data_IF_712319143254
#
_entry.id   IF_712319143254
#
_cell.length_a   1.000
_cell.length_b   1.000
_cell.length_c   1.000
_cell.angle_alpha   90.00
_cell.angle_beta   90.00
_cell.angle_gamma   90.00
#
_symmetry.space_group_name_H-M   'P 1'
#
loop_
_entity.id
_entity.type
_entity.pdbx_description
1 polymer ?
#
# COMPACT_ATOMS: atom_id res chain seq x y z
N UNK A 1 29.52 -7.76 -17.64
CA UNK A 1 28.72 -8.39 -18.51
C UNK A 1 27.62 -9.43 -17.89
N UNK A 2 26.49 -8.55 -17.52
CA UNK A 2 25.74 -9.80 -16.00
C UNK A 2 24.97 -10.64 -17.46
N UNK A 3 25.13 -11.99 -17.42
CA UNK A 3 24.65 -12.74 -18.46
C UNK A 3 23.67 -13.51 -17.38
N UNK A 4 22.68 -13.43 -17.61
CA UNK A 4 21.33 -13.80 -16.86
C UNK A 4 19.94 -14.94 -17.90
N UNK A 5 19.73 -15.53 -17.44
CA UNK A 5 19.25 -16.60 -18.65
C UNK A 5 17.85 -16.03 -18.41
N UNK A 6 17.60 -16.00 -19.61
CA UNK A 6 15.89 -15.65 -20.13
C UNK A 6 14.90 -16.63 -19.06
N UNK A 7 15.04 -16.71 -18.27
CA UNK A 7 14.12 -17.32 -17.45
C UNK A 7 12.71 -16.87 -17.11
N UNK A 8 11.57 -18.17 -16.49
CA UNK A 8 10.05 -18.00 -16.39
C UNK A 8 10.21 -17.77 -15.03
N UNK A 9 9.32 -16.79 -14.26
CA UNK A 9 8.66 -16.94 -13.00
C UNK A 9 9.12 -17.97 -12.48
N UNK A 10 7.81 -19.23 -12.76
CA UNK A 10 7.94 -20.38 -12.55
C UNK A 10 9.48 -20.76 -12.05
N UNK A 11 10.26 -20.66 -13.59
CA UNK A 11 11.57 -21.45 -13.05
C UNK A 11 12.53 -20.77 -12.16
N UNK A 12 12.37 -19.20 -12.12
CA UNK A 12 12.59 -18.57 -10.90
C UNK A 12 12.35 -18.44 -9.35
N UNK A 13 11.44 -19.60 -9.17
CA UNK A 13 10.83 -19.39 -8.01
C UNK A 13 11.38 -21.50 -7.05
N UNK A 14 11.68 -21.99 -8.31
CA UNK A 14 12.65 -23.14 -7.97
C UNK A 14 13.76 -22.84 -8.12
N UNK A 15 14.45 -22.05 -8.51
CA UNK A 15 15.88 -21.93 -8.44
C UNK A 15 16.76 -22.70 -7.41
N UNK A 16 17.52 -23.38 -7.10
CA UNK A 16 18.27 -23.79 -6.29
C UNK A 16 19.76 -23.37 -5.88
N UNK A 17 20.20 -22.32 -6.76
CA UNK A 17 21.25 -21.66 -6.79
C UNK A 17 21.24 -20.10 -6.12
N UNK A 18 21.30 -20.03 -4.82
CA UNK A 18 21.54 -19.12 -3.87
C UNK A 18 21.98 -17.79 -4.51
N UNK A 19 23.32 -17.88 -5.55
CA UNK A 19 23.61 -16.75 -5.15
C UNK A 19 23.24 -16.12 -7.07
N UNK A 20 22.56 -16.95 -7.93
CA UNK A 20 22.09 -16.49 -8.84
C UNK A 20 20.54 -16.26 -8.73
N UNK A 21 20.07 -16.69 -7.60
CA UNK A 21 18.88 -15.61 -7.03
C UNK A 21 18.88 -14.08 -6.38
N UNK A 22 20.11 -14.19 -5.83
CA UNK A 22 20.88 -13.09 -5.27
C UNK A 22 21.03 -12.08 -6.10
N UNK A 23 21.44 -12.77 -7.41
CA UNK A 23 21.73 -11.99 -8.51
C UNK A 23 20.51 -11.02 -9.47
N UNK A 24 19.26 -12.25 -9.54
CA UNK A 24 17.70 -11.45 -9.83
C UNK A 24 17.32 -10.19 -8.87
N UNK A 25 17.75 -10.60 -7.56
CA UNK A 25 17.53 -9.28 -6.46
C UNK A 25 17.66 -8.24 -6.95
N UNK A 26 19.20 -7.70 -7.34
CA UNK A 26 19.88 -6.66 -7.68
C UNK A 26 19.20 -5.79 -8.47
N UNK A 27 17.99 -6.48 -9.32
CA UNK A 27 16.81 -5.36 -10.28
C UNK A 27 15.63 -4.58 -9.38
N UNK A 28 15.88 -5.24 -7.70
CA UNK A 28 14.71 -4.48 -7.09
C UNK A 28 15.55 -3.20 -6.22
N UNK A 29 16.62 -3.37 -6.31
CA UNK A 29 17.11 -2.39 -5.08
C UNK A 29 17.65 -1.16 -5.97
N UNK A 30 16.63 0.24 -5.28
CA UNK A 30 17.21 1.48 -6.36
C UNK A 30 18.44 1.64 -5.72
N UNK A 31 19.56 2.51 -6.46
CA UNK A 31 20.84 3.13 -6.69
C UNK A 31 21.44 2.27 -6.97
N UNK A 32 20.86 0.65 -7.38
CA UNK A 32 21.94 -0.23 -8.42
C UNK A 32 22.12 -0.36 -9.94
N UNK A 33 23.17 -0.46 -10.32
CA UNK A 33 23.16 -0.29 -11.90
C UNK A 33 22.25 -1.20 -12.39
N UNK A 34 21.85 -2.19 -11.91
CA UNK A 34 21.13 -2.75 -12.49
C UNK A 34 19.17 -2.85 -12.24
N UNK A 35 19.43 -1.86 -11.77
CA UNK A 35 17.62 -1.41 -11.35
C UNK A 35 16.98 -1.36 -12.76
N UNK A 36 16.07 -2.48 -12.90
CA UNK A 36 14.73 -2.31 -12.91
C UNK A 36 13.89 -0.93 -13.00
N UNK A 37 13.73 -0.14 -14.16
CA UNK A 37 12.93 0.71 -13.96
C UNK A 37 11.19 0.25 -13.57
N UNK A 38 10.46 0.85 -12.65
CA UNK A 38 9.26 0.70 -13.01
C UNK A 38 8.77 0.79 -13.91
N UNK A 39 7.55 -0.33 -14.27
CA UNK A 39 6.69 -0.34 -15.79
C UNK A 39 5.56 -1.15 -15.24
N UNK A 40 4.49 0.09 -15.22
CA UNK A 40 3.11 -0.81 -14.88
C UNK A 40 1.99 -1.31 -15.96
N UNK A 41 3.07 -2.19 -16.72
CA UNK A 41 2.29 -4.11 -17.40
C UNK A 41 3.07 -5.01 -17.28
N UNK A 42 2.25 -5.90 -17.45
CA UNK A 42 2.64 -7.08 -16.64
C UNK A 42 1.93 -8.38 -17.84
N UNK A 43 2.04 -9.08 -18.41
CA UNK A 43 1.92 -10.04 -18.92
C UNK A 43 0.69 -9.57 -20.21
N UNK A 44 1.20 -8.61 -20.88
CA UNK A 44 -0.20 -7.61 -21.91
C UNK A 44 -1.03 -6.60 -21.02
N UNK A 45 -1.17 -6.83 -19.71
CA UNK A 45 -2.19 -6.31 -19.23
C UNK A 45 -1.33 -4.91 -18.15
N UNK A 46 -2.04 -3.73 -18.31
CA UNK A 46 -1.41 -2.60 -17.53
C UNK A 46 -2.50 -2.66 -16.18
N UNK A 47 -1.26 -2.12 -15.27
CA UNK A 47 -1.67 -1.80 -13.65
C UNK A 47 -2.87 -1.21 -13.83
N UNK A 48 -4.02 -1.76 -12.66
CA UNK A 48 -4.78 -0.60 -12.02
C UNK A 48 -4.10 0.25 -11.11
N UNK A 49 -4.58 1.42 -11.32
CA UNK A 49 -3.90 2.66 -10.13
C UNK A 49 -4.67 1.82 -8.62
N UNK A 50 -3.25 2.30 -7.91
CA UNK A 50 -3.76 1.50 -6.56
C UNK A 50 -4.82 2.30 -5.68
N UNK A 51 -5.20 3.71 -5.95
CA UNK A 51 -6.53 4.31 -5.80
C UNK A 51 -7.66 3.74 -6.15
N UNK A 52 -7.60 3.01 -7.60
CA UNK A 52 -9.07 2.37 -7.98
C UNK A 52 -8.60 1.02 -7.49
N UNK A 53 -7.96 0.33 -6.98
CA UNK A 53 -8.42 -0.83 -5.93
C UNK A 53 -9.70 -0.40 -4.92
N UNK A 54 -9.57 -1.49 -4.45
CA UNK A 54 -10.67 -1.76 -3.04
C UNK A 54 -9.83 -1.38 -2.17
N UNK A 55 -10.00 -0.67 -0.56
CA UNK A 55 -9.18 -0.55 0.47
C UNK A 55 -8.92 -1.97 1.12
N UNK A 56 -9.57 -2.89 0.99
CA UNK A 56 -9.11 -4.09 1.93
C UNK A 56 -8.16 -4.88 0.41
N UNK A 57 -8.14 -4.36 -0.71
CA UNK A 57 -7.09 -4.90 -1.30
C UNK A 57 -5.55 -4.02 -1.68
N UNK A 58 -5.74 -3.02 -1.31
CA UNK A 58 -4.77 -2.07 -0.96
C UNK A 58 -4.03 -2.13 0.32
N UNK A 59 -5.21 -2.89 1.58
CA UNK A 59 -4.59 -3.42 2.94
C UNK A 59 -3.61 -4.56 2.97
N UNK A 60 -4.01 -5.49 1.68
CA UNK A 60 -3.62 -6.36 1.54
C UNK A 60 -1.86 -6.50 0.86
N UNK A 61 -2.48 -5.67 -0.07
CA UNK A 61 -0.62 -5.29 -0.71
C UNK A 61 0.09 -5.08 0.04
N UNK A 62 -0.07 -3.88 0.96
CA UNK A 62 0.80 -3.34 1.97
C UNK A 62 0.99 -4.67 3.07
N UNK A 63 0.05 -5.34 3.41
CA UNK A 63 0.33 -6.40 4.56
C UNK A 63 1.55 -7.38 3.98
N UNK A 64 0.74 -7.95 2.26
CA UNK A 64 1.62 -8.97 1.84
C UNK A 64 3.35 -8.72 1.24
N UNK A 65 3.07 -7.31 1.05
CA UNK A 65 4.92 -6.93 0.28
C UNK A 65 5.34 -7.01 2.07
N UNK A 66 5.16 -6.83 3.34
CA UNK A 66 5.63 -6.31 4.63
C UNK A 66 6.49 -8.19 4.89
N UNK A 67 5.68 -9.01 4.48
CA UNK A 67 5.81 -10.65 4.80
C UNK A 67 5.94 -11.14 3.51
N UNK A 68 6.81 -10.94 2.71
CA UNK A 68 6.92 -11.57 1.09
C UNK A 68 6.95 -12.91 0.96
N UNK A 69 6.09 -13.72 0.49
CA UNK A 69 5.93 -15.07 -0.03
C UNK A 69 5.74 -15.00 -1.31
N UNK A 70 5.60 -16.41 -2.11
CA UNK A 70 5.18 -16.30 -3.44
C UNK A 70 3.89 -16.37 -3.64
N UNK A 71 2.95 -16.86 -2.50
CA UNK A 71 1.41 -16.78 -2.44
C UNK A 71 0.87 -14.93 -2.49
N UNK A 72 2.01 -14.31 -1.52
CA UNK A 72 1.67 -13.09 -1.19
C UNK A 72 1.40 -12.45 -2.09
N UNK A 73 2.66 -12.17 -2.76
CA UNK A 73 3.52 -11.45 -4.26
C UNK A 73 2.50 -11.56 -5.33
N UNK A 74 2.11 -13.26 -5.84
CA UNK A 74 1.43 -13.60 -6.54
C UNK A 74 0.20 -12.80 -6.52
N UNK A 75 -0.59 -12.74 -4.70
CA UNK A 75 -1.67 -11.87 -4.98
C UNK A 75 -1.88 -10.51 -4.96
N UNK A 76 -0.63 -9.69 -4.59
CA UNK A 76 -0.53 -8.20 -5.09
C UNK A 76 -0.31 -8.67 -6.55
N UNK A 77 0.21 -9.25 -7.51
CA UNK A 77 -0.43 -9.31 -9.13
C UNK A 77 -1.37 -9.91 -9.39
N UNK A 78 -2.40 -10.39 -8.89
CA UNK A 78 -3.82 -10.91 -9.28
C UNK A 78 -4.61 -9.61 -8.78
N UNK A 79 -4.04 -8.80 -8.07
CA UNK A 79 -5.04 -7.73 -7.91
C UNK A 79 -4.84 -6.52 -8.57
N UNK A 80 -3.15 -6.30 -8.86
CA UNK A 80 -2.92 -5.06 -9.52
C UNK A 80 -3.33 -4.67 -11.13
N UNK A 81 -2.90 -6.65 -11.65
CA UNK A 81 -2.68 -6.77 -13.18
C UNK A 81 -3.96 -7.30 -13.93
N UNK A 82 -4.54 -7.78 -12.67
CA UNK A 82 -5.89 -9.06 -12.77
C UNK A 82 -5.24 -9.95 -13.72
N UNK A 83 -3.90 -10.63 -13.30
CA UNK A 83 -3.58 -11.98 -14.18
C UNK A 83 -3.83 -12.98 -12.89
N UNK A 84 -4.33 -13.97 -13.83
CA UNK A 84 -4.22 -15.74 -13.43
C UNK A 84 -2.63 -16.37 -13.32
N UNK A 85 -2.63 -17.25 -12.32
CA UNK A 85 -1.47 -18.19 -11.41
C UNK A 85 -0.66 -18.75 -12.78
N UNK A 86 -1.32 -19.14 -13.88
CA UNK A 86 -0.64 -19.92 -14.52
C UNK A 86 -0.17 -18.88 -15.82
N UNK A 87 -0.63 -17.52 -15.98
CA UNK A 87 -0.18 -16.84 -16.87
C UNK A 87 0.80 -16.19 -16.45
N UNK A 88 0.97 -15.76 -15.15
CA UNK A 88 2.08 -15.27 -14.00
C UNK A 88 3.07 -16.14 -13.94
N UNK A 89 3.25 -17.33 -13.59
CA UNK A 89 4.01 -18.25 -13.73
C UNK A 89 4.78 -18.42 -14.94
N UNK A 90 4.03 -18.66 -16.62
CA UNK A 90 4.79 -18.30 -17.65
C UNK A 90 5.42 -17.01 -18.27
N UNK A 91 5.40 -15.53 -17.67
CA UNK A 91 6.00 -14.50 -17.87
C UNK A 91 7.24 -14.73 -17.82
N UNK A 92 8.31 -13.73 -18.59
CA UNK A 92 9.59 -13.54 -18.07
C UNK A 92 9.63 -12.96 -16.54
N UNK A 93 10.76 -13.41 -16.11
CA UNK A 93 11.67 -12.96 -14.80
C UNK A 93 11.83 -11.57 -14.99
N UNK A 94 12.22 -10.65 -16.06
CA UNK A 94 12.39 -9.89 -15.96
C UNK A 94 11.17 -8.46 -16.31
N UNK A 95 10.29 -9.16 -17.24
CA UNK A 95 8.91 -8.32 -16.79
C UNK A 95 8.24 -8.78 -15.58
N UNK A 96 8.92 -9.40 -14.66
CA UNK A 96 8.17 -9.40 -13.50
C UNK A 96 8.66 -8.51 -12.55
N UNK A 97 10.06 -8.37 -12.58
CA UNK A 97 10.64 -7.36 -11.81
C UNK A 97 10.36 -5.90 -12.26
N UNK A 98 10.46 -6.13 -13.32
CA UNK A 98 9.39 -4.15 -14.01
C UNK A 98 8.46 -4.18 -13.22
N UNK A 99 7.31 -5.19 -12.78
CA UNK A 99 6.12 -5.00 -12.38
C UNK A 99 5.94 -4.64 -10.72
N UNK A 100 6.79 -5.78 -10.42
CA UNK A 100 6.87 -5.69 -8.36
C UNK A 100 7.58 -4.67 -8.27
N UNK A 101 8.40 -3.89 -8.94
CA UNK A 101 9.17 -2.38 -8.63
C UNK A 101 8.17 -1.09 -8.87
N UNK A 102 7.19 -1.63 -9.63
CA UNK A 102 6.06 -0.55 -9.91
C UNK A 102 4.94 -0.49 -9.00
N UNK A 103 4.89 -2.08 -8.15
CA UNK A 103 3.53 -1.97 -7.35
C UNK A 103 4.26 -1.76 -5.75
N UNK A 104 5.67 -1.89 -5.77
CA UNK A 104 6.69 -1.48 -4.37
C UNK A 104 6.49 0.07 -4.41
N UNK A 105 6.81 0.77 -5.44
CA UNK A 105 7.26 2.53 -5.91
C UNK A 105 5.90 3.32 -5.47
N UNK A 106 4.75 2.26 -6.34
CA UNK A 106 3.45 2.99 -6.30
C UNK A 106 3.16 3.02 -4.69
N UNK A 107 3.06 1.81 -4.11
CA UNK A 107 2.76 1.21 -2.77
C UNK A 107 3.47 2.35 -1.69
N UNK A 108 5.10 2.54 -2.17
CA UNK A 108 5.78 3.47 -1.49
C UNK A 108 5.28 5.28 -1.36
N UNK A 109 4.66 5.40 -2.87
CA UNK A 109 4.41 7.14 -3.02
C UNK A 109 2.92 7.08 -2.19
N UNK A 110 2.24 5.79 -1.94
CA UNK A 110 0.90 6.07 -1.53
C UNK A 110 1.19 6.17 -0.02
N UNK A 111 1.82 5.47 0.63
CA UNK A 111 2.29 5.90 2.03
C UNK A 111 2.64 6.52 2.45
N UNK A 112 3.87 7.31 1.38
CA UNK A 112 4.00 8.67 1.88
C UNK A 112 3.31 9.66 1.56
N UNK A 113 2.26 9.71 0.78
CA UNK A 113 0.81 10.53 0.97
C UNK A 113 -0.02 10.77 1.64
N UNK A 114 -0.07 9.17 2.22
CA UNK A 114 -1.01 9.11 3.64
C UNK A 114 -0.12 10.05 4.59
N UNK A 115 0.64 9.30 5.13
CA UNK A 115 1.70 9.96 6.09
C UNK A 115 1.71 11.52 6.08
N UNK A 116 2.00 12.24 4.70
CA UNK A 116 1.88 13.54 4.70
C UNK A 116 0.38 14.10 4.93
N UNK A 117 -0.40 13.77 4.47
CA UNK A 117 -2.07 14.29 4.43
C UNK A 117 -2.66 13.71 5.99
N UNK A 118 -2.48 12.53 6.18
CA UNK A 118 -3.01 12.18 7.86
C UNK A 118 -2.17 12.30 8.83
N UNK A 119 -0.85 12.27 8.63
CA UNK A 119 0.56 12.53 9.78
C UNK A 119 -0.62 14.27 10.18
N UNK A 120 -0.91 13.89 12.16
CA UNK A 120 -0.28 15.00 12.34
C UNK A 120 1.12 15.76 12.73
N UNK A 121 1.20 16.85 13.29
CA UNK A 121 1.89 17.18 14.70
C UNK A 121 2.14 16.37 15.36
N UNK A 122 3.05 15.59 15.83
CA UNK A 122 3.39 15.09 16.78
C UNK A 122 3.31 15.22 18.45
N UNK A 123 1.84 15.38 18.79
CA UNK A 123 1.58 15.86 20.31
C UNK A 123 1.91 14.44 20.92
N UNK A 124 3.66 14.81 21.44
CA UNK A 124 3.73 13.83 22.27
C UNK A 124 2.81 13.33 23.44
N UNK A 125 1.45 13.57 24.15
CA UNK A 125 0.55 13.01 24.68
C UNK A 125 -0.52 12.13 23.79
N UNK A 126 -0.54 12.29 22.61
CA UNK A 126 -1.25 11.53 21.97
C UNK A 126 -0.49 9.73 21.53
N UNK A 127 0.54 9.68 22.01
CA UNK A 127 1.68 8.74 21.46
C UNK A 127 1.81 7.83 22.80
N UNK A 128 1.27 8.60 24.05
CA UNK A 128 0.97 7.89 25.33
C UNK A 128 -0.66 7.40 25.34
N UNK A 129 -1.39 7.75 24.50
CA UNK A 129 -3.03 7.80 24.79
C UNK A 129 -3.04 6.29 24.38
N UNK A 130 -2.42 5.84 23.93
CA UNK A 130 -3.13 4.49 23.33
C UNK A 130 -2.50 4.19 21.85
N UNK A 131 -2.62 5.18 20.74
CA UNK A 131 -2.70 5.23 19.27
C UNK A 131 -1.19 3.83 19.16
N UNK A 132 -0.34 3.30 19.55
CA UNK A 132 -0.06 2.18 19.46
C UNK A 132 -0.89 1.02 20.11
N UNK A 133 -1.49 0.74 20.68
CA UNK A 133 -2.60 -0.54 21.05
C UNK A 133 -3.31 -0.40 19.57
N UNK A 134 -3.86 0.95 18.96
CA UNK A 134 -4.76 1.18 17.85
C UNK A 134 -4.38 0.82 16.94
N UNK A 135 -3.03 0.73 16.46
CA UNK A 135 -2.13 0.43 15.23
C UNK A 135 -2.48 -1.35 15.41
N UNK A 136 -2.35 -1.56 16.16
CA UNK A 136 -2.57 -3.32 16.14
C UNK A 136 -3.85 -3.78 15.45
N UNK A 137 -4.74 -3.12 15.66
CA UNK A 137 -6.26 -3.47 14.86
C UNK A 137 -5.91 -2.51 13.36
N UNK A 138 -4.79 -2.06 12.73
CA UNK A 138 -4.64 -1.89 11.62
C UNK A 138 -5.70 -0.98 10.82
N UNK A 139 -6.38 -1.15 9.81
CA UNK A 139 -7.07 -0.39 9.25
C UNK A 139 -8.84 -0.60 9.66
N UNK A 140 -8.86 -1.60 10.78
CA UNK A 140 -10.31 -1.96 11.20
C UNK A 140 -11.08 -0.50 12.29
N UNK A 141 -9.99 0.59 12.55
CA UNK A 141 -10.90 1.11 13.31
C UNK A 141 -11.41 2.13 11.92
N UNK A 142 -10.52 2.69 11.21
CA UNK A 142 -11.02 3.19 9.90
C UNK A 142 -12.26 2.88 9.16
N UNK A 143 -12.34 1.58 8.93
CA UNK A 143 -13.44 0.72 8.37
C UNK A 143 -14.70 1.16 9.74
N UNK A 144 -14.24 0.89 10.62
CA UNK A 144 -15.19 1.24 11.68
C UNK A 144 -16.22 2.42 11.75
N UNK A 145 -15.15 3.43 11.98
CA UNK A 145 -15.71 4.78 11.74
C UNK A 145 -16.55 4.98 10.60
N UNK A 146 -15.99 5.17 9.75
CA UNK A 146 -16.67 5.39 8.51
C UNK A 146 -17.92 4.69 8.26
N UNK A 147 -17.81 3.22 8.47
CA UNK A 147 -19.22 2.08 8.36
C UNK A 147 -20.39 2.73 9.30
N UNK A 148 -19.47 3.37 10.66
CA UNK A 148 -21.18 3.64 11.56
C UNK A 148 -21.46 5.69 11.18
N UNK A 149 -20.35 6.01 10.18
CA UNK A 149 -20.97 7.70 9.71
C UNK A 149 -22.18 7.43 8.62
N UNK A 150 -21.50 6.40 7.56
CA UNK A 150 -22.28 5.80 6.24
C UNK A 150 -23.48 4.59 6.40
N UNK A 151 -24.29 4.25 8.12
CA UNK A 151 -24.83 3.48 8.31
C UNK A 151 -24.51 1.87 7.86
N UNK A 152 -23.62 1.33 7.56
CA UNK A 152 -22.53 0.29 6.63
C UNK A 152 -21.92 -0.75 7.85
N UNK A 153 -22.14 -1.56 7.28
CA UNK A 153 -20.54 -2.94 7.63
C UNK A 153 -19.30 -2.26 7.01
N UNK A 154 -18.21 -2.41 8.67
CA UNK A 154 -16.86 -2.30 7.49
C UNK A 154 -16.77 -3.41 6.59
N UNK A 155 -17.05 -4.78 6.45
CA UNK A 155 -17.25 -5.26 4.87
C UNK A 155 -17.36 -4.56 4.05
N UNK A 156 -18.66 -3.85 4.06
CA UNK A 156 -18.99 -3.31 2.79
C UNK A 156 -18.07 -1.89 2.31
N UNK A 157 -17.70 -1.55 3.37
CA UNK A 157 -17.06 -0.28 3.53
C UNK A 157 -15.05 -0.99 2.77
N UNK A 158 -15.03 -1.65 3.26
CA UNK A 158 -13.56 -2.34 2.50
C UNK A 158 -13.99 -3.18 1.49
N UNK A 159 -15.12 -2.64 0.43
CA UNK A 159 -14.97 -3.19 -0.78
C UNK A 159 -14.97 -1.47 -1.77
N UNK A 160 -15.52 -0.58 -0.77
CA UNK A 160 -14.95 0.72 -1.38
C UNK A 160 -13.87 1.11 -2.30
N UNK A 161 -13.82 1.96 -3.00
CA UNK A 161 -12.35 2.63 -4.14
C UNK A 161 -12.15 3.10 -2.70
N UNK A 162 -10.74 2.45 -2.70
CA UNK A 162 -9.40 3.74 -1.83
C UNK A 162 -9.13 4.50 -1.83
N UNK A 163 -9.25 5.30 -2.94
CA UNK A 163 -9.63 6.49 -3.07
C UNK A 163 -10.64 7.09 -2.18
N UNK A 164 -11.92 6.95 -2.50
CA UNK A 164 -13.08 7.19 -1.97
C UNK A 164 -12.84 7.21 -0.29
N UNK A 165 -12.49 6.27 0.12
CA UNK A 165 -12.20 6.38 1.66
C UNK A 165 -11.15 6.91 1.97
N UNK A 166 -9.69 6.84 1.54
CA UNK A 166 -8.61 8.03 1.52
C UNK A 166 -9.33 9.25 1.56
N UNK A 167 -10.31 10.21 0.58
CA UNK A 167 -10.83 11.34 0.27
C UNK A 167 -11.99 11.28 1.85
N UNK A 168 -12.16 10.45 2.55
CA UNK A 168 -12.92 10.56 3.28
C UNK A 168 -12.36 10.58 4.89
N UNK A 169 -10.94 9.89 5.18
CA UNK A 169 -10.54 10.18 6.17
C UNK A 169 -9.99 11.26 6.52
N UNK A 170 -9.52 12.02 4.91
CA UNK A 170 -8.59 13.28 4.78
C UNK A 170 -10.42 14.77 5.21
N UNK A 171 -11.25 14.39 4.97
CA UNK A 171 -12.42 14.89 5.19
C UNK A 171 -12.35 15.25 6.53
N UNK A 172 -12.60 14.15 7.28
CA UNK A 172 -12.75 13.69 9.01
C UNK A 172 -11.67 14.62 9.68
N UNK A 173 -9.94 14.41 8.90
CA UNK A 173 -9.36 14.87 9.80
C UNK A 173 -9.19 16.41 9.68
N UNK A 174 -9.84 16.99 8.28
CA UNK A 174 -10.05 18.32 8.32
C UNK A 174 -10.86 19.19 9.39
N UNK A 175 -12.07 18.46 9.09
CA UNK A 175 -13.00 18.77 9.83
C UNK A 175 -12.93 18.45 11.41
N UNK A 176 -11.91 17.91 11.62
CA UNK A 176 -11.66 17.77 13.30
C UNK A 176 -10.77 18.70 13.42
N UNK A 177 -10.04 19.29 12.75
CA UNK A 177 -8.90 20.27 13.18
C UNK A 177 -9.83 21.66 12.99
N UNK A 178 -10.58 22.13 12.10
CA UNK A 178 -11.55 23.13 12.40
C UNK A 178 -11.97 23.05 13.22
N UNK A 179 -12.84 22.03 13.43
CA UNK A 179 -13.91 22.38 15.12
C UNK A 179 -12.99 22.00 16.54
N UNK A 180 -11.62 21.91 16.14
CA UNK A 180 -10.67 22.13 17.62
C UNK A 180 -10.20 23.33 17.47
N UNK A 181 -9.95 24.29 16.63
CA UNK A 181 -9.34 25.35 15.94
C UNK A 181 -11.10 26.35 16.25
N UNK A 182 -11.88 25.93 16.04
CA UNK A 182 -13.11 26.86 16.69
C UNK A 182 -13.46 26.42 17.51
N UNK A 183 -13.37 25.22 18.60
CA UNK A 183 -13.36 25.49 19.93
C UNK A 183 -12.23 26.30 21.20
N UNK A 184 -10.80 26.45 20.24
CA UNK A 184 -10.29 26.95 21.11
C UNK A 184 -10.96 28.72 20.95
N UNK A 185 -11.35 29.09 20.00
CA UNK A 185 -11.45 30.24 20.05
C UNK A 185 -13.33 30.66 20.61
N UNK A 186 -13.42 29.86 20.69
CA UNK A 186 -14.97 29.70 21.38
C UNK A 186 -14.90 30.24 22.95
N UNK A 187 -13.59 29.24 23.37
CA UNK A 187 -13.40 28.44 25.00
C UNK A 187 -12.14 29.34 25.37
N UNK A 188 -11.26 30.31 24.31
CA UNK A 188 -10.07 30.38 24.92
C UNK A 188 -10.35 32.19 25.04
N UNK A 189 -11.29 32.79 24.30
CA UNK A 189 -11.82 33.73 24.31
C UNK A 189 -12.60 33.70 25.85
N UNK A 190 -12.78 33.24 26.41
CA UNK A 190 -13.76 32.81 27.79
C UNK A 190 -12.44 32.92 29.11
N UNK A 191 -11.80 33.50 29.23
CA UNK A 191 -10.58 33.70 30.07
C UNK A 191 -10.04 35.05 30.44
N UNK A 192 -10.29 35.76 29.52
CA UNK A 192 -10.11 37.35 29.49
C UNK A 192 -11.01 38.03 30.21
N UNK A 193 -11.87 37.70 31.23
CA UNK A 193 -12.86 38.85 31.55
C UNK A 193 -12.22 38.03 33.64
#
# INVERSE_FOLDING_TARGET
MFNLDNITVKQFFHLKDENLAQQYLQFTLPGNPFYLKPRGVFAKKEATPLGQLTFGQVANIKHNLSKPSFENIFECFEFVFNVKLETYLRQDVISYFYALNWITSNLKQLVERESKSLGGDPDDLLDMAGVKRLAAFGELNTLKSIAQQFGKSPEEVENWKYNLVFSLMLHDKVSGEVQTAYNQLKYGSKSKT
#
